data_IF_291605314921
#
_entry.id   IF_291605314921
#
_cell.length_a   1.000
_cell.length_b   1.000
_cell.length_c   1.000
_cell.angle_alpha   90.00
_cell.angle_beta   90.00
_cell.angle_gamma   90.00
#
_symmetry.space_group_name_H-M   'P 1'
#
loop_
_entity.id
_entity.type
_entity.pdbx_description
1 polymer ?
#
# COMPACT_ATOMS: atom_id res chain seq x y z
N UNK A 1 7.18 11.77 -38.81
CA UNK A 1 7.62 11.80 -37.62
C UNK A 1 6.38 11.76 -36.37
N UNK A 2 6.69 10.38 -35.20
CA UNK A 2 5.67 9.82 -34.65
C UNK A 2 6.07 10.82 -33.33
N UNK A 3 4.55 11.44 -33.24
CA UNK A 3 4.71 12.37 -32.04
C UNK A 3 4.47 11.73 -31.10
N UNK A 4 4.84 10.99 -29.55
CA UNK A 4 4.84 10.51 -28.25
C UNK A 4 3.97 11.67 -27.39
N UNK A 5 2.76 11.35 -27.00
CA UNK A 5 2.46 11.71 -26.30
C UNK A 5 2.79 11.80 -24.89
N UNK A 6 3.40 12.67 -24.05
CA UNK A 6 3.95 12.68 -22.82
C UNK A 6 2.77 12.11 -21.69
N UNK A 7 2.31 10.80 -21.15
CA UNK A 7 1.92 10.48 -19.72
C UNK A 7 2.52 10.42 -18.67
N UNK A 8 2.30 12.17 -18.34
CA UNK A 8 2.12 12.74 -16.99
C UNK A 8 2.59 11.73 -15.88
N UNK A 9 3.41 10.81 -15.69
CA UNK A 9 4.59 10.46 -14.36
C UNK A 9 4.84 11.08 -13.80
N UNK A 10 4.08 11.48 -12.64
CA UNK A 10 4.54 12.78 -11.46
C UNK A 10 3.36 13.06 -10.39
N UNK A 11 3.60 13.01 -9.15
CA UNK A 11 2.51 13.34 -8.16
C UNK A 11 2.10 14.94 -8.59
N UNK A 12 0.63 14.23 -8.66
CA UNK A 12 -0.19 15.32 -9.03
C UNK A 12 -1.16 15.88 -7.11
N UNK A 13 -0.29 16.61 -6.56
CA UNK A 13 -0.52 17.20 -5.07
C UNK A 13 -1.80 18.13 -5.17
N UNK A 14 -3.11 17.58 -5.38
CA UNK A 14 -4.26 18.62 -5.75
C UNK A 14 -4.46 18.81 -4.10
N UNK A 15 -4.49 19.94 -3.78
CA UNK A 15 -4.84 20.71 -2.36
C UNK A 15 -6.44 20.58 -2.47
N UNK A 16 -6.87 20.02 -1.68
CA UNK A 16 -8.28 20.48 -1.34
C UNK A 16 -8.90 21.34 -0.32
N UNK A 17 -9.91 21.97 -0.12
CA UNK A 17 -10.45 22.73 1.14
C UNK A 17 -11.80 21.76 1.58
N UNK A 18 -11.47 21.36 2.98
CA UNK A 18 -12.08 20.01 3.87
C UNK A 18 -12.78 21.15 4.72
N UNK A 19 -14.39 20.54 4.93
CA UNK A 19 -15.11 21.93 5.98
C UNK A 19 -14.85 20.88 7.29
N UNK A 20 -13.78 20.75 7.77
CA UNK A 20 -13.17 19.92 9.51
C UNK A 20 -12.71 18.89 9.06
N UNK A 21 -12.20 17.79 9.62
CA UNK A 21 -11.42 16.92 10.12
C UNK A 21 -12.44 15.85 9.45
N UNK A 22 -13.84 15.60 10.08
CA UNK A 22 -14.55 14.14 9.21
C UNK A 22 -14.74 14.59 7.30
N UNK A 23 -14.60 15.64 7.11
CA UNK A 23 -14.63 15.94 5.45
C UNK A 23 -13.63 15.61 5.10
N UNK A 24 -12.51 16.02 5.99
CA UNK A 24 -11.21 15.76 5.37
C UNK A 24 -11.06 13.90 5.05
N UNK A 25 -10.91 13.17 6.16
CA UNK A 25 -11.26 12.01 6.25
C UNK A 25 -11.69 11.19 4.92
N UNK A 26 -13.38 11.67 5.02
CA UNK A 26 -14.33 11.17 3.76
C UNK A 26 -13.67 11.37 2.49
N UNK A 27 -13.03 12.66 2.51
CA UNK A 27 -12.57 12.89 1.13
C UNK A 27 -11.19 11.56 0.64
N UNK A 28 -10.64 11.94 2.09
CA UNK A 28 -8.98 10.79 1.85
C UNK A 28 -9.53 8.91 1.75
N UNK A 29 -11.07 8.53 2.02
CA UNK A 29 -11.71 7.90 1.50
C UNK A 29 -11.86 7.45 0.21
N UNK A 30 -12.48 8.22 -0.35
CA UNK A 30 -12.95 8.17 -1.81
C UNK A 30 -12.19 7.56 -2.82
N UNK A 31 -11.93 6.37 -2.76
CA UNK A 31 -11.48 5.74 -4.06
C UNK A 31 -11.43 5.79 -5.74
N UNK A 32 -12.65 6.65 -6.05
CA UNK A 32 -12.94 7.26 -7.12
C UNK A 32 -12.10 8.65 -7.55
N UNK A 33 -11.72 9.25 -6.28
CA UNK A 33 -10.77 10.86 -6.52
C UNK A 33 -9.36 10.04 -7.07
N UNK A 34 -8.58 9.04 -7.13
CA UNK A 34 -7.84 8.72 -7.36
C UNK A 34 -8.17 8.10 -9.18
N UNK A 35 -9.28 7.54 -9.75
CA UNK A 35 -9.80 7.11 -11.28
C UNK A 35 -9.51 7.90 -12.06
N UNK A 36 -9.56 9.18 -11.92
CA UNK A 36 -10.29 10.47 -12.55
C UNK A 36 -9.00 11.57 -13.88
N UNK A 37 -8.25 9.89 -14.05
CA UNK A 37 -6.81 9.94 -15.08
C UNK A 37 -7.70 10.39 -16.65
N UNK A 38 -8.65 9.62 -17.37
CA UNK A 38 -9.08 9.95 -18.00
C UNK A 38 -9.44 11.01 -19.12
N UNK A 39 -8.93 11.73 -19.79
CA UNK A 39 -8.91 13.05 -20.51
C UNK A 39 -10.00 12.84 -21.94
N UNK A 40 -11.04 13.63 -21.77
CA UNK A 40 -11.42 13.39 -22.57
C UNK A 40 -11.10 14.21 -23.91
N UNK A 41 -10.84 12.98 -25.46
CA UNK A 41 -10.26 13.77 -26.78
C UNK A 41 -10.37 15.35 -27.07
N UNK A 42 -11.02 16.25 -26.12
CA UNK A 42 -11.37 17.40 -27.01
C UNK A 42 -10.40 18.44 -26.34
N UNK A 43 -9.38 17.82 -25.38
CA UNK A 43 -8.34 18.89 -24.56
C UNK A 43 -8.68 19.86 -23.86
N UNK A 44 -10.09 20.17 -23.31
CA UNK A 44 -10.77 20.78 -22.57
C UNK A 44 -10.91 20.25 -21.05
N UNK A 45 -9.96 20.82 -20.04
CA UNK A 45 -10.05 20.53 -18.72
C UNK A 45 -11.35 20.23 -18.42
N UNK A 46 -11.85 18.97 -18.09
CA UNK A 46 -13.24 19.18 -17.71
C UNK A 46 -13.81 19.92 -16.14
N UNK A 47 -14.12 20.82 -16.32
CA UNK A 47 -14.64 21.03 -14.82
C UNK A 47 -15.49 20.09 -14.44
N UNK A 48 -15.38 19.24 -13.38
CA UNK A 48 -15.93 17.91 -12.95
C UNK A 48 -16.43 18.69 -11.66
N UNK A 49 -18.34 19.16 -11.92
CA UNK A 49 -18.79 19.47 -10.45
C UNK A 49 -18.92 19.01 -9.69
N UNK A 50 -18.24 19.77 -8.43
CA UNK A 50 -18.31 19.00 -7.26
C UNK A 50 -19.76 18.14 -7.06
N UNK A 51 -19.11 17.04 -7.08
CA UNK A 51 -20.25 15.97 -6.84
C UNK A 51 -21.18 16.57 -5.05
N UNK A 52 -21.94 16.77 -5.13
CA UNK A 52 -23.15 16.71 -4.39
C UNK A 52 -22.59 15.81 -3.20
N UNK A 53 -22.09 16.03 -2.37
CA UNK A 53 -21.67 14.52 -1.06
C UNK A 53 -23.09 13.84 -0.79
N UNK A 54 -22.74 12.52 -1.97
CA UNK A 54 -23.41 11.08 -1.45
C UNK A 54 -22.46 10.70 -0.27
N UNK A 55 -22.51 10.90 1.00
CA UNK A 55 -21.53 10.28 1.66
C UNK A 55 -21.32 8.42 1.42
N UNK A 56 -20.26 7.97 0.76
CA UNK A 56 -19.91 6.80 -0.07
C UNK A 56 -19.92 6.23 2.01
N UNK A 57 -21.06 5.64 2.43
CA UNK A 57 -20.80 4.50 3.75
C UNK A 57 -19.73 3.61 2.76
N UNK A 58 -18.40 3.73 3.50
CA UNK A 58 -17.68 2.43 3.02
C UNK A 58 -18.64 1.36 3.85
N UNK A 59 -19.57 0.25 3.28
CA UNK A 59 -20.26 -0.51 3.26
C UNK A 59 -19.76 -1.69 3.72
N UNK A 60 -18.40 -1.33 4.44
CA UNK A 60 -17.84 -2.43 5.23
C UNK A 60 -17.27 -3.83 4.29
N UNK A 61 -16.35 -3.75 3.96
CA UNK A 61 -15.95 -5.85 3.49
C UNK A 61 -16.12 -6.29 4.53
N UNK A 62 -16.55 -7.22 4.10
CA UNK A 62 -16.99 -8.70 4.99
C UNK A 62 -15.16 -9.43 5.24
N UNK A 63 -15.22 -9.36 7.07
CA UNK A 63 -14.11 -10.29 7.30
C UNK A 63 -13.47 -11.29 6.18
N UNK A 64 -12.49 -11.69 6.15
CA UNK A 64 -12.37 -12.85 5.64
C UNK A 64 -12.00 -13.89 6.36
N UNK A 65 -12.57 -14.89 6.38
CA UNK A 65 -12.26 -15.95 7.21
C UNK A 65 -10.77 -16.62 7.13
N UNK A 66 -9.90 -17.10 8.35
CA UNK A 66 -8.80 -17.66 7.78
C UNK A 66 -8.63 -18.15 6.89
N UNK A 67 -7.57 -18.75 6.48
CA UNK A 67 -7.35 -19.77 5.24
C UNK A 67 -7.13 -21.34 5.85
N UNK A 68 -8.35 -21.91 4.80
CA UNK A 68 -8.27 -23.02 5.35
C UNK A 68 -7.11 -23.98 5.41
N UNK A 69 -7.03 -24.90 5.89
CA UNK A 69 -4.98 -26.13 6.23
C UNK A 69 -4.46 -26.17 4.88
N UNK A 70 -3.49 -25.49 4.84
CA UNK A 70 -3.21 -26.02 2.95
C UNK A 70 -3.06 -24.67 2.00
N UNK A 71 -4.12 -23.88 2.04
CA UNK A 71 -4.48 -22.21 1.28
C UNK A 71 -3.38 -21.56 1.90
N UNK A 72 -2.77 -20.57 0.80
CA UNK A 72 -1.99 -19.68 1.09
C UNK A 72 -2.74 -18.20 1.72
N UNK A 73 -1.89 -17.72 2.22
CA UNK A 73 -2.20 -16.33 2.62
C UNK A 73 -2.49 -15.41 1.46
N UNK A 74 -3.81 -14.45 1.71
CA UNK A 74 -3.97 -13.77 0.61
C UNK A 74 -3.34 -12.69 0.70
N UNK A 75 -3.36 -11.16 0.27
CA UNK A 75 -3.43 -9.76 0.72
C UNK A 75 -4.48 -9.77 1.74
N UNK A 76 -6.11 -9.79 1.58
CA UNK A 76 -7.09 -9.26 2.29
C UNK A 76 -6.97 -9.96 3.65
N UNK A 77 -6.73 -11.12 3.98
CA UNK A 77 -6.09 -11.80 5.32
C UNK A 77 -5.57 -10.69 5.77
N UNK A 78 -3.99 -9.98 5.39
CA UNK A 78 -3.13 -9.15 6.08
C UNK A 78 -3.85 -7.51 6.19
N UNK A 79 -4.65 -7.56 5.40
CA UNK A 79 -5.81 -6.32 5.41
C UNK A 79 -6.61 -6.22 6.53
N UNK A 80 -7.31 -7.11 6.53
CA UNK A 80 -7.93 -7.63 7.92
C UNK A 80 -7.70 -7.34 8.81
N UNK A 81 -6.76 -7.91 9.15
CA UNK A 81 -5.54 -7.97 10.62
C UNK A 81 -5.54 -6.57 11.18
N UNK A 82 -4.99 -5.96 9.90
CA UNK A 82 -4.42 -4.47 9.69
C UNK A 82 -5.45 -3.45 9.99
N UNK A 83 -6.73 -3.54 9.58
CA UNK A 83 -7.56 -3.10 9.92
C UNK A 83 -8.76 -2.88 11.26
N UNK A 84 -8.62 -4.37 11.93
CA UNK A 84 -9.29 -4.72 13.13
C UNK A 84 -8.02 -4.47 14.58
N UNK A 85 -6.47 -4.34 13.81
CA UNK A 85 -5.12 -3.93 15.18
C UNK A 85 -4.87 -2.59 15.07
N UNK A 86 -4.84 -2.00 14.15
CA UNK A 86 -4.03 -0.25 14.30
C UNK A 86 -4.93 0.63 14.92
N UNK A 87 -4.43 1.66 15.45
CA UNK A 87 -4.73 2.59 16.74
C UNK A 87 -5.57 3.34 15.25
N UNK A 88 -6.18 4.49 15.73
CA UNK A 88 -7.16 5.11 14.64
C UNK A 88 -6.54 6.32 14.35
N UNK A 89 -5.09 6.39 15.19
CA UNK A 89 -4.63 7.72 14.84
C UNK A 89 -3.07 7.42 13.61
N UNK A 90 -2.94 5.96 13.09
CA UNK A 90 -2.00 5.59 12.52
C UNK A 90 -1.54 5.89 10.92
N UNK A 91 -0.80 6.21 10.33
CA UNK A 91 -0.33 6.24 9.07
C UNK A 91 -0.37 4.92 8.40
N UNK A 92 -1.06 5.20 7.29
CA UNK A 92 -0.66 3.70 6.73
C UNK A 92 0.23 4.34 5.13
N UNK A 93 1.18 4.49 4.95
CA UNK A 93 1.95 4.30 3.65
C UNK A 93 1.47 3.10 2.47
N UNK A 94 1.07 3.40 1.51
CA UNK A 94 0.93 2.24 0.53
C UNK A 94 1.46 2.64 -0.82
N UNK A 95 1.55 0.93 -0.83
CA UNK A 95 2.81 0.93 -2.47
C UNK A 95 2.10 -0.52 -2.91
N UNK A 96 1.42 -1.15 -3.10
CA UNK A 96 1.13 -2.39 -3.48
C UNK A 96 -0.26 -2.48 -4.79
N UNK A 97 0.50 -2.14 -6.14
CA UNK A 97 -0.69 -2.04 -6.77
C UNK A 97 -1.41 -3.20 -7.26
N UNK A 98 -1.35 -4.33 -7.33
CA UNK A 98 -1.91 -5.15 -7.46
C UNK A 98 -2.68 -5.26 -6.42
N UNK A 99 -3.14 -5.06 -5.23
CA UNK A 99 -3.54 -5.17 -4.14
C UNK A 99 -4.45 -4.24 -3.33
N UNK A 100 -4.16 -3.11 -4.29
CA UNK A 100 -4.44 -1.25 -3.65
C UNK A 100 -5.94 -1.76 -3.81
N UNK A 101 -7.26 -2.08 -4.26
CA UNK A 101 -8.40 -1.87 -4.48
C UNK A 101 -8.99 -2.26 -3.01
N UNK A 102 -8.23 -3.88 -2.81
CA UNK A 102 -8.62 -4.52 -1.74
C UNK A 102 -8.37 -3.66 0.04
N UNK A 103 -6.90 -2.76 -0.12
CA UNK A 103 -6.41 -2.38 0.77
C UNK A 103 -7.07 -1.09 0.65
N UNK A 104 -7.76 -0.67 -0.25
CA UNK A 104 -8.43 0.90 0.24
C UNK A 104 -9.91 0.27 0.78
N UNK A 105 -10.63 -0.50 0.47
CA UNK A 105 -11.84 -1.09 1.35
C UNK A 105 -11.53 -1.28 2.58
N UNK A 106 -10.79 -2.02 3.06
CA UNK A 106 -10.40 -2.95 4.15
C UNK A 106 -9.96 -1.63 5.26
N UNK A 107 -8.72 -0.86 5.53
CA UNK A 107 -8.04 0.13 5.41
C UNK A 107 -8.30 1.33 5.37
N UNK A 108 -9.18 1.46 6.03
CA UNK A 108 -9.53 3.29 5.50
C UNK A 108 -8.88 4.74 5.81
N UNK A 109 -8.53 5.57 5.83
CA UNK A 109 -8.03 6.46 6.73
C UNK A 109 -9.37 6.65 7.95
N UNK A 110 -8.21 7.03 8.89
CA UNK A 110 -9.42 7.33 10.42
C UNK A 110 -9.29 8.06 10.70
N UNK A 111 -8.06 9.28 10.19
CA UNK A 111 -7.61 10.70 10.58
C UNK A 111 -7.13 11.28 9.71
N UNK A 112 -6.67 12.74 10.00
CA UNK A 112 -6.33 13.06 8.44
C UNK A 112 -4.49 12.99 8.28
N UNK A 113 -4.12 12.65 7.24
CA UNK A 113 -2.84 12.36 6.85
C UNK A 113 -2.72 10.87 7.55
N UNK A 114 -3.77 9.69 7.50
CA UNK A 114 -4.27 8.67 8.04
C UNK A 114 -3.81 7.76 7.04
N UNK A 115 -3.71 7.77 5.46
CA UNK A 115 -3.56 7.11 4.19
C UNK A 115 -2.29 8.28 3.61
N UNK A 116 -1.83 7.21 3.06
CA UNK A 116 -0.68 7.73 1.57
C UNK A 116 -0.10 7.38 0.70
N UNK A 117 -0.15 7.46 -0.90
CA UNK A 117 -0.06 6.89 -1.67
C UNK A 117 0.76 7.10 -2.78
N UNK A 118 1.56 6.18 -3.68
CA UNK A 118 2.19 7.02 -4.60
C UNK A 118 1.20 7.79 -5.48
N UNK A 119 1.36 8.54 -5.74
CA UNK A 119 0.89 9.31 -6.82
C UNK A 119 1.33 9.32 -8.43
N UNK A 120 0.47 8.84 -9.42
CA UNK A 120 0.04 8.26 -10.45
C UNK A 120 0.77 6.66 -10.72
N UNK A 121 0.61 6.18 -9.78
CA UNK A 121 1.29 4.84 -9.10
C UNK A 121 2.36 4.55 -9.52
N UNK A 122 3.60 5.34 -9.40
CA UNK A 122 5.00 5.29 -9.35
C UNK A 122 5.67 4.16 -8.23
N UNK A 123 6.67 3.71 -8.67
CA UNK A 123 7.14 2.78 -7.51
C UNK A 123 8.14 3.29 -6.68
N UNK A 124 8.40 2.70 -5.67
CA UNK A 124 9.77 3.35 -5.18
C UNK A 124 9.41 4.67 -3.66
N UNK A 125 7.82 4.69 -3.50
CA UNK A 125 8.04 5.95 -2.53
C UNK A 125 7.75 5.27 -1.77
N UNK A 126 7.43 4.20 -1.52
CA UNK A 126 6.30 3.68 -0.29
C UNK A 126 7.38 3.63 1.09
N UNK A 127 8.50 2.99 1.11
CA UNK A 127 9.45 3.04 1.88
C UNK A 127 9.93 4.22 2.42
N UNK A 128 10.73 5.32 1.40
CA UNK A 128 11.18 6.31 2.19
C UNK A 128 10.51 7.39 2.41
N UNK A 129 8.78 7.44 1.89
CA UNK A 129 7.92 8.05 2.70
C UNK A 129 7.67 7.63 3.81
N UNK A 130 7.72 6.40 3.95
CA UNK A 130 7.24 6.42 5.55
C UNK A 130 8.15 6.11 6.51
N UNK A 131 9.38 6.31 6.14
CA UNK A 131 10.59 6.71 7.13
C UNK A 131 10.27 8.39 7.48
N UNK A 132 10.18 9.36 6.15
CA UNK A 132 9.75 10.38 6.47
C UNK A 132 8.85 10.77 7.42
N UNK A 133 7.94 10.08 7.09
CA UNK A 133 6.40 10.03 8.15
C UNK A 133 6.86 10.26 9.22
N UNK A 134 7.50 9.07 10.31
CA UNK A 134 7.52 8.70 11.09
C UNK A 134 8.85 9.79 11.81
N UNK A 135 9.74 10.02 11.07
CA UNK A 135 10.84 11.04 11.66
C UNK A 135 9.82 12.37 11.54
N UNK A 136 9.08 12.43 10.88
CA UNK A 136 8.06 14.20 10.64
C UNK A 136 7.27 13.71 12.15
N UNK A 137 6.76 13.03 12.25
CA UNK A 137 5.28 12.78 13.26
C UNK A 137 6.04 11.33 14.40
N UNK A 138 7.31 11.62 15.15
CA UNK A 138 7.33 10.62 15.92
C UNK A 138 6.42 9.73 16.68
N UNK A 139 5.11 10.95 17.17
CA UNK A 139 4.39 9.98 17.95
C UNK A 139 3.38 9.08 17.62
N UNK A 140 3.48 9.47 16.58
CA UNK A 140 2.11 8.15 15.39
C UNK A 140 2.50 6.76 14.94
N UNK A 141 1.92 5.78 14.95
CA UNK A 141 2.05 4.49 14.82
C UNK A 141 2.16 4.77 12.94
N UNK A 142 3.22 3.85 12.41
CA UNK A 142 3.71 4.31 11.10
C UNK A 142 3.78 2.73 10.45
N UNK A 143 2.43 2.63 9.70
CA UNK A 143 2.85 1.00 8.84
C UNK A 143 2.80 1.40 7.32
N UNK A 144 3.63 0.46 6.70
CA UNK A 144 4.15 0.57 5.32
C UNK A 144 3.43 -0.65 5.01
N UNK A 145 2.42 -0.38 3.63
CA UNK A 145 1.59 -1.53 3.32
C UNK A 145 2.55 -1.80 1.73
N UNK A 146 3.71 -3.05 1.03
CA UNK A 146 4.23 -2.95 0.25
C UNK A 146 4.36 -4.03 -0.85
N UNK A 147 4.14 -4.18 -2.14
CA UNK A 147 4.68 -4.80 -2.78
C UNK A 147 6.01 -5.16 -2.40
N UNK A 148 6.43 -6.71 -2.97
CA UNK A 148 7.45 -7.08 -2.77
C UNK A 148 8.77 -6.03 -4.23
N UNK A 149 7.62 -6.16 -5.23
CA UNK A 149 8.63 -5.80 -6.36
C UNK A 149 8.40 -4.21 -5.93
N UNK A 150 7.61 -3.59 -5.81
CA UNK A 150 7.84 -2.12 -5.55
C UNK A 150 8.64 -1.72 -4.20
N UNK A 151 8.74 -3.12 -3.34
CA UNK A 151 10.38 -2.58 -2.61
C UNK A 151 11.66 -2.37 -2.86
N UNK A 152 11.78 -3.18 -3.80
CA UNK A 152 13.03 -3.25 -4.93
C UNK A 152 13.33 -1.68 -4.96
N UNK A 153 12.14 -0.83 -5.63
CA UNK A 153 12.65 0.27 -6.10
C UNK A 153 13.37 1.44 -5.07
N UNK A 154 12.54 1.30 -4.10
CA UNK A 154 13.30 2.09 -2.54
C UNK A 154 13.46 1.80 -2.01
N UNK A 155 14.46 0.46 -1.85
CA UNK A 155 15.10 -0.59 -0.84
C UNK A 155 15.95 0.11 0.39
N UNK A 156 16.55 0.99 -0.14
CA UNK A 156 17.79 1.69 0.46
C UNK A 156 17.01 2.28 1.73
N UNK A 157 15.69 2.54 1.55
CA UNK A 157 14.63 3.06 2.86
C UNK A 157 14.65 2.53 3.88
N UNK A 158 15.05 0.82 3.51
CA UNK A 158 15.21 0.16 4.98
C UNK A 158 16.59 0.32 5.24
N UNK A 159 17.65 0.58 5.01
CA UNK A 159 18.87 0.72 5.71
C UNK A 159 18.62 2.76 6.49
N UNK A 160 17.55 3.64 5.65
CA UNK A 160 17.69 5.01 6.75
C UNK A 160 16.62 4.66 7.47
N UNK A 161 15.86 3.84 7.19
CA UNK A 161 15.05 3.25 8.74
C UNK A 161 15.83 3.22 9.61
N UNK A 162 16.88 1.83 9.24
CA UNK A 162 17.49 1.07 11.21
C UNK A 162 18.10 2.24 11.15
N UNK A 163 19.04 3.06 10.13
CA UNK A 163 19.94 4.08 10.81
C UNK A 163 19.25 5.45 11.54
N UNK A 164 18.01 6.00 11.27
CA UNK A 164 17.90 6.47 11.62
C UNK A 164 16.75 6.42 12.86
N UNK A 165 17.20 5.07 12.98
CA UNK A 165 16.15 4.21 13.73
C UNK A 165 14.44 4.95 13.87
N UNK A 166 13.83 5.20 12.75
CA UNK A 166 13.03 5.07 12.30
C UNK A 166 12.00 4.08 12.99
N UNK A 167 11.29 4.06 13.84
CA UNK A 167 10.18 2.72 13.92
C UNK A 167 8.83 2.71 13.05
N UNK A 168 9.77 2.28 12.09
CA UNK A 168 8.16 2.13 11.01
C UNK A 168 8.42 0.04 11.48
N UNK A 169 6.74 -0.48 11.04
CA UNK A 169 6.38 -1.68 10.32
C UNK A 169 6.37 -1.64 9.25
N UNK A 170 6.86 -2.32 8.59
CA UNK A 170 6.97 -2.56 7.06
C UNK A 170 6.44 -3.89 6.42
N UNK A 171 5.29 -3.83 5.90
CA UNK A 171 4.87 -5.24 5.35
C UNK A 171 4.88 -5.60 4.41
N UNK A 172 5.40 -6.23 3.67
CA UNK A 172 5.69 -6.78 2.36
C UNK A 172 4.82 -7.93 2.10
N UNK A 173 4.51 -7.61 1.28
CA UNK A 173 3.48 -8.60 0.41
C UNK A 173 4.11 -9.20 -0.80
N UNK A 174 4.92 -10.54 -0.68
CA UNK A 174 5.52 -11.65 -1.59
C UNK A 174 4.93 -12.48 -2.12
N UNK A 175 4.72 -12.09 -3.23
CA UNK A 175 4.03 -13.00 -4.49
C UNK A 175 5.42 -13.71 -5.35
N UNK A 176 6.55 -12.86 -5.79
CA UNK A 176 7.77 -13.42 -5.86
C UNK A 176 7.83 -12.67 -7.54
N UNK A 177 7.05 -11.64 -8.22
CA UNK A 177 6.57 -11.15 -9.04
C UNK A 177 5.84 -9.57 -9.13
N UNK A 178 5.56 -9.45 -9.97
CA UNK A 178 4.97 -8.03 -10.81
C UNK A 178 3.41 -8.68 -10.92
N UNK A 179 2.61 -8.96 -10.24
CA UNK A 179 1.20 -9.77 -10.47
C UNK A 179 0.55 -7.98 -11.33
N UNK A 180 0.12 -7.17 -10.88
CA UNK A 180 -0.80 -6.05 -11.57
C UNK A 180 0.22 -6.30 -13.20
N UNK A 181 1.32 -5.92 -13.54
CA UNK A 181 1.68 -6.26 -15.27
C UNK A 181 1.43 -7.55 -15.43
N UNK A 182 1.32 -8.93 -14.77
CA UNK A 182 1.09 -10.28 -15.49
C UNK A 182 -0.81 -10.05 -16.36
N UNK A 183 -1.60 -8.97 -14.75
CA UNK A 183 -2.67 -8.77 -15.34
C UNK A 183 -3.35 -7.79 -16.80
N UNK A 184 -2.32 -6.77 -16.97
CA UNK A 184 -2.02 -5.79 -17.67
C UNK A 184 -1.77 -6.42 -19.01
N UNK A 185 -0.83 -7.36 -19.03
CA UNK A 185 -0.67 -7.85 -20.51
C UNK A 185 -1.75 -8.45 -20.68
N UNK A 186 -2.31 -9.85 -20.06
CA UNK A 186 -3.89 -10.80 -19.78
C UNK A 186 -4.79 -9.77 -20.55
N UNK A 187 -4.87 -8.61 -20.08
CA UNK A 187 -5.97 -7.76 -20.62
C UNK A 187 -5.79 -7.29 -21.75
N UNK A 188 -4.10 -7.24 -22.24
CA UNK A 188 -4.16 -6.33 -23.39
C UNK A 188 -3.91 -7.50 -24.50
N UNK A 189 -4.17 -8.75 -24.16
CA UNK A 189 -4.40 -9.66 -25.08
C UNK A 189 -2.69 -10.09 -25.27
N UNK A 190 -2.00 -9.63 -24.96
CA UNK A 190 -0.78 -9.79 -25.41
C UNK A 190 0.10 -11.35 -24.73
N UNK A 191 -0.53 -12.33 -24.32
CA UNK A 191 -0.21 -13.79 -23.86
C UNK A 191 0.34 -13.84 -22.42
N UNK A 192 1.50 -14.86 -22.53
CA UNK A 192 2.46 -14.62 -21.99
C UNK A 192 2.99 -13.34 -21.14
N UNK A 193 3.21 -12.73 -19.66
CA UNK A 193 4.12 -12.04 -19.40
C UNK A 193 5.69 -11.52 -20.07
N UNK A 194 6.00 -10.84 -20.98
CA UNK A 194 7.60 -10.97 -21.34
C UNK A 194 8.99 -10.66 -20.01
N UNK A 195 8.10 -10.09 -18.93
CA UNK A 195 9.11 -10.31 -18.16
C UNK A 195 9.19 -11.59 -16.81
N UNK A 196 10.55 -11.59 -16.07
CA UNK A 196 10.71 -13.17 -15.74
C UNK A 196 10.27 -12.80 -13.78
N UNK A 197 9.47 -13.51 -13.10
CA UNK A 197 9.18 -13.28 -11.71
C UNK A 197 10.45 -13.79 -10.87
N UNK A 198 10.58 -13.09 -9.81
CA UNK A 198 11.76 -12.98 -8.98
C UNK A 198 11.91 -13.78 -7.97
N UNK A 199 11.16 -15.29 -7.49
CA UNK A 199 11.03 -16.13 -6.43
C UNK A 199 12.23 -16.10 -5.83
N UNK A 200 13.47 -16.03 -6.27
CA UNK A 200 14.80 -16.39 -5.70
C UNK A 200 15.47 -14.84 -4.97
N UNK A 201 14.26 -14.04 -4.71
CA UNK A 201 14.47 -12.92 -4.16
C UNK A 201 14.14 -12.58 -3.04
N UNK A 202 14.50 -12.29 -2.11
CA UNK A 202 14.23 -12.46 -0.03
C UNK A 202 14.49 -10.93 0.00
N UNK A 203 13.32 -10.04 0.29
CA UNK A 203 13.56 -8.17 0.85
C UNK A 203 13.71 -9.00 2.24
N UNK A 204 13.34 -9.94 3.13
CA UNK A 204 13.94 -9.90 4.68
C UNK A 204 15.08 -10.39 4.73
N UNK A 205 15.74 -10.83 3.37
CA UNK A 205 17.38 -11.20 3.55
C UNK A 205 17.91 -9.82 3.58
N UNK A 206 17.60 -9.13 2.68
CA UNK A 206 17.97 -7.60 2.15
C UNK A 206 17.79 -6.35 2.99
N UNK A 207 17.04 -6.74 3.78
CA UNK A 207 16.56 -5.55 5.28
C UNK A 207 17.48 -6.35 6.27
N UNK A 208 17.60 -7.26 6.48
CA UNK A 208 18.85 -8.02 7.92
C UNK A 208 20.52 -7.18 7.18
N UNK A 209 20.46 -7.34 6.00
CA UNK A 209 22.07 -6.85 5.33
C UNK A 209 21.86 -5.33 5.49
N UNK A 210 20.94 -4.19 5.73
CA UNK A 210 20.98 -3.08 6.09
C UNK A 210 20.64 -2.75 6.96
N UNK A 211 20.42 -4.11 8.35
CA UNK A 211 20.00 -3.61 9.42
C UNK A 211 18.64 -3.82 10.24
N UNK A 212 18.21 -3.63 9.05
CA UNK A 212 16.77 -3.68 9.50
C UNK A 212 16.12 -4.88 10.29
N UNK A 213 15.65 -5.25 10.84
CA UNK A 213 15.11 -6.78 11.47
C UNK A 213 13.98 -7.23 10.38
N UNK A 214 13.92 -8.10 10.08
CA UNK A 214 12.96 -8.81 9.62
C UNK A 214 13.07 -10.33 9.47
N UNK A 215 11.16 -10.35 9.79
CA UNK A 215 10.33 -12.14 9.56
C UNK A 215 9.94 -12.14 8.44
N UNK A 216 10.50 -13.87 7.96
CA UNK A 216 9.33 -14.45 6.73
C UNK A 216 8.33 -14.49 7.83
N UNK A 217 7.12 -14.49 6.89
CA UNK A 217 5.72 -15.09 7.46
C UNK A 217 5.14 -15.71 6.36
N UNK A 218 4.69 -17.17 7.07
CA UNK A 218 3.92 -18.06 5.85
C UNK A 218 2.45 -18.57 5.79
N UNK A 219 2.24 -18.08 7.76
CA UNK A 219 0.77 -18.65 7.93
C UNK A 219 0.36 -17.73 8.26
N UNK A 220 -1.17 -17.56 8.61
CA UNK A 220 -2.05 -16.66 8.96
C UNK A 220 -2.20 -17.02 10.65
N UNK A 221 -1.40 -18.13 11.51
CA UNK A 221 -1.41 -17.70 12.34
C UNK A 221 -0.06 -17.09 12.98
N UNK A 222 0.62 -17.10 12.25
CA UNK A 222 2.03 -16.66 12.53
C UNK A 222 1.75 -14.83 12.45
N UNK A 223 1.26 -14.39 11.20
CA UNK A 223 0.89 -13.00 11.32
C UNK A 223 0.29 -12.62 11.90
N UNK A 224 -0.54 -13.27 12.48
CA UNK A 224 -1.75 -12.72 13.81
C UNK A 224 -1.34 -13.18 14.93
N UNK A 225 -0.34 -13.64 15.27
CA UNK A 225 0.30 -13.54 16.62
C UNK A 225 1.66 -12.18 16.30
N UNK A 226 1.97 -12.14 15.31
CA UNK A 226 3.39 -11.02 15.06
C UNK A 226 2.60 -9.69 15.39
N UNK A 227 1.46 -9.80 14.44
CA UNK A 227 0.53 -7.83 14.23
C UNK A 227 -0.16 -7.63 15.68
N UNK A 228 -0.83 -8.83 16.54
CA UNK A 228 -1.16 -8.48 17.79
C UNK A 228 -0.02 -8.04 18.70
N UNK A 229 1.05 -8.56 18.58
CA UNK A 229 1.94 -8.07 19.17
C UNK A 229 2.93 -7.13 19.37
N UNK A 230 3.28 -6.41 18.06
CA UNK A 230 3.86 -5.63 17.53
C UNK A 230 3.07 -4.39 17.56
N UNK A 231 1.85 -4.39 16.71
CA UNK A 231 0.85 -3.00 16.86
C UNK A 231 0.36 -2.02 17.68
N UNK A 232 0.29 -3.13 19.04
CA UNK A 232 -0.30 -2.29 20.15
C UNK A 232 1.40 -1.06 20.42
N UNK A 233 2.08 -1.21 20.13
CA UNK A 233 3.56 -0.43 20.32
C UNK A 233 3.75 0.05 19.34
N UNK A 234 3.34 0.64 18.09
CA UNK A 234 3.91 0.78 17.15
C UNK A 234 4.29 2.77 17.22
N UNK A 235 3.78 3.16 17.90
CA UNK A 235 4.18 5.13 18.72
C UNK A 235 5.46 4.84 19.06
N UNK A 236 5.59 3.79 20.03
CA UNK A 236 6.30 3.64 21.01
C UNK A 236 8.00 2.97 19.92
N UNK A 237 7.69 2.38 19.01
CA UNK A 237 8.92 1.51 18.31
C UNK A 237 10.01 2.60 17.82
N UNK A 238 11.10 2.07 18.16
CA UNK A 238 12.79 2.98 18.21
C UNK A 238 13.55 1.91 16.89
N UNK A 239 12.85 1.13 16.45
CA UNK A 239 13.67 0.35 15.84
C UNK A 239 12.73 -0.28 14.35
N UNK A 240 12.95 -0.18 13.08
CA UNK A 240 12.22 -0.49 12.17
C UNK A 240 11.68 -2.09 12.25
N UNK A 241 10.69 -2.67 11.84
CA UNK A 241 10.50 -3.79 11.83
C UNK A 241 10.06 -4.30 10.17
N UNK A 242 10.63 -5.47 9.36
CA UNK A 242 10.07 -5.80 8.21
C UNK A 242 9.52 -7.08 8.18
N UNK A 243 8.29 -7.18 7.97
CA UNK A 243 7.70 -8.52 7.45
C UNK A 243 7.39 -8.68 6.66
N UNK A 244 8.12 -10.18 6.11
CA UNK A 244 7.96 -10.74 4.37
C UNK A 244 7.44 -11.64 4.66
N UNK A 245 5.81 -11.06 3.67
CA UNK A 245 4.63 -12.11 4.23
C UNK A 245 4.67 -12.53 2.67
N UNK A 246 4.93 -13.77 2.69
CA UNK A 246 4.30 -14.74 2.04
C UNK A 246 2.47 -14.62 1.39
N UNK A 247 2.48 -14.54 0.00
CA UNK A 247 1.09 -14.23 -0.41
C UNK A 247 1.00 -15.14 -1.58
N UNK A 248 0.21 -15.52 -2.02
CA UNK A 248 -0.98 -15.39 -3.61
C UNK A 248 -1.12 -14.60 -3.86
N UNK A 249 -1.40 -14.61 -5.43
CA UNK A 249 -2.09 -13.02 -5.87
C UNK A 249 -3.17 -13.52 -5.54
N UNK A 250 -4.00 -11.95 -5.37
CA UNK A 250 -5.24 -11.51 -5.37
C UNK A 250 -6.28 -12.54 -6.64
N UNK A 251 -7.19 -13.00 -6.66
CA UNK A 251 -7.38 -13.16 -7.74
C UNK A 251 -8.42 -12.60 -8.30
N UNK A 252 -9.00 -11.28 -7.61
CA UNK A 252 -9.85 -10.12 -8.09
C UNK A 252 -8.68 -8.75 -7.80
N UNK A 253 -7.75 -8.59 -8.92
CA UNK A 253 -7.18 -7.83 -9.19
C UNK A 253 -7.85 -6.63 -10.19
N UNK A 254 -7.07 -5.14 -10.39
CA UNK A 254 -7.92 -4.38 -11.18
C UNK A 254 -8.51 -2.96 -10.55
N UNK A 255 -7.94 -2.07 -11.71
CA UNK A 255 -8.83 -0.63 -11.10
C UNK A 255 -10.10 -0.34 -11.06
#
# INVERSE_FOLDING_TARGET
MRIYSEESFGPVLSIIEADGTDHAVEIANDTEYGRLGRRDPAGQRPVVPRPGTVPIVNQGTAPMTAPDPGEPLRPAHVFDLLARLLPADAVVVEETPSSRPELHRRVPARTPLGFLSAAAGGLGFGLPAAVGVKLGAPDRPVVAVLGDGSSLYGIQGLWSAAHYRAGVLFVVLANGGYAIMDRLAEQAGHGKPPWPGFTEVSVSAIAAGFGCPAQRVASHDELTRILAEVVPSLADLQAPLLLDVEVAPDPTYGF
#
